data_IF_725635895547
#
_entry.id   IF_725635895547
#
_cell.length_a   1.000
_cell.length_b   1.000
_cell.length_c   1.000
_cell.angle_alpha   90.00
_cell.angle_beta   90.00
_cell.angle_gamma   90.00
#
_symmetry.space_group_name_H-M   'P 1'
#
loop_
_entity.id
_entity.type
_entity.pdbx_description
1 polymer ?
#
# COMPACT_ATOMS: atom_id res chain seq x y z
N UNK A 1 -11.19 -4.99 -19.29
CA UNK A 1 -10.60 -3.68 -18.43
C UNK A 1 -9.94 -3.99 -17.19
N UNK A 2 -8.85 -3.18 -17.36
CA UNK A 2 -7.86 -3.30 -16.51
C UNK A 2 -8.29 -2.84 -14.80
N UNK A 3 -7.60 -4.13 -13.75
CA UNK A 3 -7.95 -3.83 -12.79
C UNK A 3 -6.57 -3.88 -12.01
N UNK A 4 -6.57 -3.23 -10.62
CA UNK A 4 -5.65 -3.28 -9.64
C UNK A 4 -5.77 -3.42 -8.47
N UNK A 5 -4.98 -3.96 -7.91
CA UNK A 5 -5.54 -4.52 -6.48
C UNK A 5 -3.97 -3.78 -5.38
N UNK A 6 -4.51 -3.37 -4.25
CA UNK A 6 -3.94 -2.90 -3.14
C UNK A 6 -4.05 -3.36 -1.43
N UNK A 7 -3.21 -3.49 -1.32
CA UNK A 7 -3.42 -4.13 0.12
C UNK A 7 -2.79 -3.48 1.68
N UNK A 8 -3.68 -3.33 2.74
CA UNK A 8 -2.77 -3.02 3.81
C UNK A 8 -2.88 -4.20 4.67
N UNK A 9 -1.18 -4.46 5.34
CA UNK A 9 -0.81 -5.20 5.51
C UNK A 9 -1.18 -5.33 7.71
N UNK A 10 -2.72 -6.27 7.65
CA UNK A 10 -2.40 -6.51 9.24
C UNK A 10 -1.80 -7.44 9.44
N UNK A 11 -1.71 -7.33 11.24
CA UNK A 11 -1.15 -9.03 11.93
C UNK A 11 -2.15 -9.87 11.83
N UNK A 12 -1.98 -10.96 12.49
CA UNK A 12 -2.44 -12.36 12.34
C UNK A 12 -3.77 -12.10 12.62
N UNK A 13 -3.81 -11.61 13.67
CA UNK A 13 -5.44 -11.17 14.31
C UNK A 13 -6.33 -9.98 13.85
N UNK A 14 -5.82 -9.44 13.32
CA UNK A 14 -5.84 -8.41 12.40
C UNK A 14 -6.53 -8.94 10.85
N UNK A 15 -5.36 -9.22 10.18
CA UNK A 15 -5.78 -9.52 8.91
C UNK A 15 -5.30 -8.52 8.05
N UNK A 16 -5.18 -9.04 6.39
CA UNK A 16 -5.14 -7.85 5.25
C UNK A 16 -6.56 -6.90 5.22
N UNK A 17 -6.45 -5.99 4.93
CA UNK A 17 -7.61 -5.63 4.35
C UNK A 17 -6.88 -5.10 2.49
N UNK A 18 -7.76 -5.49 1.60
CA UNK A 18 -7.67 -5.45 0.38
C UNK A 18 -8.80 -4.95 -0.46
N UNK A 19 -8.27 -3.86 -1.40
CA UNK A 19 -9.11 -3.43 -2.35
C UNK A 19 -8.79 -3.78 -3.72
N UNK A 20 -10.01 -3.97 -4.62
CA UNK A 20 -9.40 -3.82 -5.89
C UNK A 20 -10.33 -2.76 -6.27
N UNK A 21 -9.76 -2.25 -7.68
CA UNK A 21 -10.38 -0.67 -8.42
C UNK A 21 -10.40 -1.14 -9.81
N UNK A 22 -10.66 -0.60 -10.26
CA UNK A 22 -10.77 -0.17 -11.89
C UNK A 22 -10.24 1.37 -12.24
N UNK A 23 -10.12 1.81 -13.85
CA UNK A 23 -10.31 3.31 -13.64
C UNK A 23 -11.10 4.27 -13.17
N UNK A 24 -12.17 4.15 -12.66
CA UNK A 24 -12.99 5.00 -11.73
C UNK A 24 -13.97 4.31 -10.81
N UNK A 25 -13.76 3.28 -10.16
CA UNK A 25 -14.28 2.65 -9.28
C UNK A 25 -13.91 1.97 -8.05
N UNK A 26 -14.32 1.55 -6.62
CA UNK A 26 -13.80 0.60 -6.06
C UNK A 26 -14.47 -0.39 -6.53
N UNK A 27 -14.38 -1.84 -6.85
CA UNK A 27 -14.82 -3.27 -7.58
C UNK A 27 -15.18 -3.92 -6.26
N UNK A 28 -13.89 -3.82 -4.86
CA UNK A 28 -14.20 -4.44 -3.91
C UNK A 28 -13.53 -3.97 -3.18
N UNK A 29 -13.96 -4.16 -1.64
CA UNK A 29 -13.49 -3.78 -0.70
C UNK A 29 -13.41 -5.06 0.53
N UNK A 30 -12.46 -5.60 0.69
CA UNK A 30 -12.40 -6.83 1.87
C UNK A 30 -11.40 -6.47 2.93
N UNK A 31 -11.63 -6.89 3.97
CA UNK A 31 -11.09 -6.87 5.28
C UNK A 31 -10.66 -8.59 5.84
N UNK A 32 -9.74 -8.44 6.81
CA UNK A 32 -9.63 -9.60 7.75
C UNK A 32 -9.48 -10.79 6.68
N UNK A 33 -8.72 -10.91 6.09
CA UNK A 33 -8.10 -11.71 4.97
C UNK A 33 -6.74 -12.57 5.21
N UNK A 34 -6.42 -13.42 5.34
CA UNK A 34 -5.02 -13.79 5.47
C UNK A 34 -3.83 -13.69 4.36
N UNK A 35 -3.17 -13.84 4.23
CA UNK A 35 -2.34 -13.60 3.20
C UNK A 35 -2.80 -14.89 2.35
N UNK A 36 -2.84 -16.08 2.37
CA UNK A 36 -3.38 -17.16 1.27
C UNK A 36 -4.66 -16.25 0.24
N UNK A 37 -5.76 -16.02 1.65
CA UNK A 37 -6.48 -15.83 0.65
C UNK A 37 -6.52 -14.44 0.02
N UNK A 38 -5.77 -13.05 -0.11
CA UNK A 38 -4.92 -11.86 -0.61
C UNK A 38 -4.50 -12.74 -2.17
N UNK A 39 -3.63 -13.69 -1.82
CA UNK A 39 -2.89 -14.53 -2.93
C UNK A 39 -4.08 -15.20 -4.03
N UNK A 40 -4.91 -16.13 -3.32
CA UNK A 40 -6.27 -16.36 -4.12
C UNK A 40 -7.00 -15.50 -4.95
N UNK A 41 -7.36 -14.06 -4.26
CA UNK A 41 -7.79 -13.00 -4.69
C UNK A 41 -6.82 -12.40 -5.58
N UNK A 42 -5.88 -12.20 -5.92
CA UNK A 42 -4.70 -11.58 -7.08
C UNK A 42 -4.91 -12.93 -8.08
N UNK A 43 -4.72 -13.83 -8.10
CA UNK A 43 -4.74 -15.16 -9.19
C UNK A 43 -6.13 -14.87 -9.61
N UNK A 44 -7.32 -14.76 -9.17
CA UNK A 44 -8.38 -14.97 -9.32
C UNK A 44 -8.79 -13.72 -10.15
N UNK A 45 -8.23 -12.42 -10.04
CA UNK A 45 -8.06 -10.49 -10.49
C UNK A 45 -7.95 -10.83 -11.53
N UNK A 46 -6.67 -11.38 -11.58
CA UNK A 46 -5.21 -10.92 -12.68
C UNK A 46 -5.00 -9.65 -12.99
N UNK A 47 -4.92 -9.05 -11.69
CA UNK A 47 -4.89 -7.65 -12.00
C UNK A 47 -3.68 -7.19 -13.11
N UNK A 48 -3.21 -5.83 -13.64
CA UNK A 48 -2.21 -5.43 -13.93
C UNK A 48 -1.14 -5.04 -12.76
N UNK A 49 -1.08 -4.63 -11.88
CA UNK A 49 -0.68 -4.85 -10.65
C UNK A 49 -0.93 -5.22 -9.31
N UNK A 50 -0.17 -5.09 -8.60
CA UNK A 50 -0.52 -5.45 -7.21
C UNK A 50 0.54 -4.31 -6.18
N UNK A 51 -0.04 -3.35 -5.48
CA UNK A 51 0.62 -2.86 -4.20
C UNK A 51 0.21 -2.81 -3.20
N UNK A 52 1.65 -3.56 -2.09
CA UNK A 52 1.69 -3.70 -0.83
C UNK A 52 1.77 -2.97 0.21
N UNK A 53 1.10 -2.78 0.99
CA UNK A 53 1.37 -1.58 2.18
C UNK A 53 2.43 -2.38 3.44
N UNK A 54 3.48 -2.96 2.93
CA UNK A 54 4.70 -3.59 3.67
C UNK A 54 6.06 -3.77 2.88
N UNK A 55 6.97 -3.57 4.35
CA UNK A 55 8.35 -3.77 3.70
C UNK A 55 8.65 -5.45 2.66
N UNK A 56 8.95 -5.48 1.88
CA UNK A 56 9.55 -6.46 1.06
C UNK A 56 10.54 -7.14 2.10
N UNK A 57 11.66 -6.40 2.45
CA UNK A 57 12.72 -6.85 3.16
C UNK A 57 12.75 -6.35 4.49
N UNK A 58 13.50 -6.95 4.97
CA UNK A 58 14.46 -6.38 6.38
C UNK A 58 15.48 -5.35 6.50
N UNK A 59 15.89 -4.47 7.01
CA UNK A 59 17.08 -4.17 6.88
C UNK A 59 18.39 -4.69 7.20
N UNK A 60 19.71 -4.36 6.35
CA UNK A 60 21.12 -5.18 7.01
C UNK A 60 21.26 -5.55 8.16
N UNK A 61 22.01 -6.69 8.53
CA UNK A 61 22.14 -7.01 9.83
C UNK A 61 23.22 -5.83 10.70
N UNK A 62 22.15 -5.73 12.07
CA UNK A 62 22.79 -4.84 12.46
C UNK A 62 21.82 -3.12 12.07
N UNK A 63 21.19 -3.04 11.50
CA UNK A 63 20.65 -1.80 11.13
C UNK A 63 19.29 -1.56 11.57
N UNK A 64 18.71 -0.67 12.08
CA UNK A 64 17.19 -0.29 12.73
C UNK A 64 16.04 -0.16 11.29
N UNK A 65 16.76 0.44 10.27
CA UNK A 65 16.05 1.19 8.90
C UNK A 65 16.64 0.37 7.57
N UNK A 66 15.92 0.02 6.57
CA UNK A 66 16.68 0.20 5.31
C UNK A 66 16.43 1.39 4.66
N UNK A 67 17.75 1.61 3.81
CA UNK A 67 18.07 3.18 3.14
C UNK A 67 16.72 3.70 2.26
N UNK A 68 16.04 3.06 1.73
CA UNK A 68 14.52 3.33 0.87
C UNK A 68 13.68 3.76 2.33
N UNK A 69 13.47 3.72 3.48
CA UNK A 69 13.07 4.42 4.50
C UNK A 69 13.12 5.28 4.49
N UNK A 70 14.76 5.51 5.15
CA UNK A 70 15.38 6.70 5.21
C UNK A 70 15.59 7.96 4.77
N UNK A 71 15.16 7.57 3.33
CA UNK A 71 15.17 8.32 2.21
C UNK A 71 14.13 8.79 1.53
N UNK A 72 12.72 8.07 2.18
CA UNK A 72 11.09 8.17 2.25
C UNK A 72 11.11 9.72 3.10
N UNK A 73 11.59 9.20 4.40
CA UNK A 73 11.73 10.13 5.30
C UNK A 73 12.23 11.61 5.46
N UNK A 74 13.15 11.52 4.74
CA UNK A 74 13.78 12.91 4.41
C UNK A 74 13.24 13.40 3.04
N UNK A 75 12.61 12.86 2.34
CA UNK A 75 11.83 13.35 0.71
C UNK A 75 10.47 13.44 0.54
N UNK A 76 9.68 12.84 1.76
CA UNK A 76 8.36 12.62 1.53
C UNK A 76 7.82 13.02 2.75
N UNK A 77 7.33 11.79 3.56
CA UNK A 77 7.36 12.05 4.71
C UNK A 77 7.65 11.28 6.04
N UNK A 78 7.16 10.81 7.41
CA UNK A 78 7.62 10.25 8.03
C UNK A 78 7.14 8.61 7.72
N UNK A 79 8.18 7.69 8.49
CA UNK A 79 7.77 5.85 7.69
C UNK A 79 8.40 5.72 9.45
N UNK A 80 7.50 4.51 9.52
CA UNK A 80 8.12 3.47 10.64
C UNK A 80 9.36 2.74 10.06
N UNK A 81 10.15 2.75 10.91
CA UNK A 81 11.46 1.55 10.15
C UNK A 81 11.29 0.11 10.51
N UNK A 82 12.48 -0.49 9.57
CA UNK A 82 11.79 -1.99 9.64
C UNK A 82 13.43 -2.60 9.99
N UNK A 83 13.98 -2.81 11.10
CA UNK A 83 14.93 -3.41 11.75
C UNK A 83 15.32 -4.61 10.24
N UNK A 84 16.69 -5.58 11.63
CA UNK A 84 17.19 -5.79 10.40
C UNK A 84 16.38 -7.81 10.93
N UNK A 85 16.57 -8.70 10.55
CA UNK A 85 15.57 -10.09 10.76
C UNK A 85 16.01 -10.74 11.74
N UNK A 86 16.83 -10.39 12.95
CA UNK A 86 16.95 -10.68 14.39
C UNK A 86 15.59 -10.03 14.93
N UNK A 87 16.14 -8.69 14.73
CA UNK A 87 14.94 -7.93 15.51
C UNK A 87 13.24 -8.10 15.48
N UNK A 88 13.29 -8.49 13.56
CA UNK A 88 11.58 -8.77 13.41
C UNK A 88 10.93 -9.98 14.16
N UNK A 89 12.42 -11.24 13.90
CA UNK A 89 11.59 -12.76 14.75
C UNK A 89 11.81 -12.40 15.83
N UNK A 90 12.60 -11.68 17.14
CA UNK A 90 12.28 -11.18 17.90
C UNK A 90 11.20 -10.72 18.77
N UNK A 91 10.72 -10.05 18.42
CA UNK A 91 9.41 -9.20 19.37
C UNK A 91 8.15 -9.12 18.28
N UNK A 92 7.34 -9.88 19.34
CA UNK A 92 5.66 -9.64 18.54
C UNK A 92 5.11 -8.08 17.72
N UNK A 93 5.93 -7.46 18.49
CA UNK A 93 5.49 -6.33 17.42
C UNK A 93 5.60 -5.79 15.83
N UNK A 94 6.80 -6.76 15.21
CA UNK A 94 7.20 -6.89 14.21
C UNK A 94 6.05 -8.13 13.72
N UNK A 95 5.45 -8.68 14.04
CA UNK A 95 4.67 -9.76 13.39
C UNK A 95 4.20 -9.86 12.01
N UNK A 96 3.47 -8.61 12.11
CA UNK A 96 3.38 -8.38 10.48
C UNK A 96 4.16 -8.22 9.41
N UNK A 97 5.35 -7.73 9.74
CA UNK A 97 6.17 -7.85 8.59
C UNK A 97 5.85 -9.14 7.84
N UNK A 98 5.93 -10.23 8.98
CA UNK A 98 6.95 -11.37 8.51
C UNK A 98 4.99 -12.06 7.75
N UNK A 99 4.17 -11.76 8.36
CA UNK A 99 2.87 -11.52 7.10
C UNK A 99 3.08 -11.14 6.02
N UNK A 100 3.48 -10.20 5.93
CA UNK A 100 4.21 -9.22 4.59
C UNK A 100 4.62 -10.08 3.75
N UNK A 101 6.44 -10.40 4.41
CA UNK A 101 7.21 -11.13 3.81
C UNK A 101 6.26 -12.73 3.26
N UNK A 102 5.55 -13.18 4.05
CA UNK A 102 4.65 -14.30 3.46
C UNK A 102 4.04 -13.99 2.01
N UNK A 103 3.21 -13.31 2.12
CA UNK A 103 2.29 -12.64 0.66
C UNK A 103 3.26 -12.26 -0.57
N UNK A 104 4.28 -11.64 -0.33
CA UNK A 104 5.71 -11.24 -0.98
C UNK A 104 5.82 -12.38 -1.84
N UNK A 105 6.47 -13.77 -0.45
CA UNK A 105 6.64 -15.06 -1.12
C UNK A 105 5.99 -16.02 -2.07
N UNK A 106 4.59 -15.43 -1.53
CA UNK A 106 3.71 -16.58 -2.23
C UNK A 106 2.84 -15.62 -3.80
N UNK A 107 3.53 -14.41 -3.76
CA UNK A 107 3.41 -13.61 -5.77
C UNK A 107 4.91 -13.70 -5.84
N UNK A 108 5.67 -14.10 -5.73
CA UNK A 108 6.95 -14.11 -6.21
C UNK A 108 7.03 -14.68 -7.87
N UNK A 109 6.25 -15.98 -7.93
CA UNK A 109 5.79 -16.40 -9.07
C UNK A 109 4.93 -16.27 -9.98
N UNK A 110 3.95 -15.31 -9.58
CA UNK A 110 3.24 -14.85 -10.32
C UNK A 110 3.46 -13.77 -11.57
N UNK A 111 2.89 -13.85 -12.61
CA UNK A 111 3.07 -12.79 -14.00
C UNK A 111 2.83 -11.31 -13.36
N UNK A 112 1.43 -11.16 -12.42
CA UNK A 112 1.41 -10.02 -12.00
C UNK A 112 2.14 -9.13 -11.48
N UNK A 113 2.41 -7.90 -11.48
CA UNK A 113 3.73 -6.83 -11.11
C UNK A 113 3.17 -6.55 -9.60
N UNK A 114 4.24 -6.86 -8.75
CA UNK A 114 3.75 -7.14 -7.57
C UNK A 114 5.05 -5.58 -6.69
N UNK A 115 4.31 -4.37 -6.04
CA UNK A 115 4.98 -4.06 -5.66
C UNK A 115 5.12 -3.41 -4.16
N UNK A 116 6.12 -3.13 -3.76
CA UNK A 116 5.81 -2.06 -2.60
C UNK A 116 5.49 -0.75 -2.44
N UNK A 117 4.81 -0.16 -1.46
CA UNK A 117 4.07 1.03 -1.43
C UNK A 117 4.02 1.38 -0.03
N UNK A 118 3.72 2.98 0.66
CA UNK A 118 3.64 3.43 1.79
C UNK A 118 2.29 4.32 1.26
N UNK A 119 1.18 4.06 1.70
CA UNK A 119 0.25 4.49 1.23
C UNK A 119 -0.03 6.49 2.15
N UNK A 120 1.26 6.45 3.49
CA UNK A 120 0.87 7.44 3.96
C UNK A 120 1.98 8.43 3.07
N UNK A 121 3.33 7.80 2.02
CA UNK A 121 3.62 8.80 1.32
C UNK A 121 2.56 8.68 -0.55
N UNK A 122 2.14 8.22 -0.22
CA UNK A 122 0.61 8.35 -1.23
C UNK A 122 0.19 9.24 -1.31
N UNK A 123 -0.75 9.26 0.39
CA UNK A 123 -1.59 10.43 0.76
C UNK A 123 -0.92 11.80 0.37
N UNK A 124 0.38 12.24 1.31
CA UNK A 124 1.25 12.85 1.02
C UNK A 124 1.61 13.49 -0.02
N UNK A 125 1.28 12.54 -1.13
CA UNK A 125 2.00 13.13 -2.53
C UNK A 125 0.61 14.09 -3.49
N UNK A 126 -0.41 12.66 -2.63
CA UNK A 126 -1.86 13.23 -3.47
C UNK A 126 -2.29 15.13 -2.91
N UNK A 127 -2.13 15.23 -1.28
CA UNK A 127 -2.84 15.85 -0.30
C UNK A 127 -2.06 16.83 0.54
N UNK A 128 -0.88 16.62 0.57
CA UNK A 128 -0.13 17.04 0.89
C UNK A 128 0.12 16.91 2.53
N UNK A 129 1.32 17.32 3.51
CA UNK A 129 1.74 16.66 4.70
C UNK A 129 0.35 16.91 5.07
N UNK A 130 0.53 15.88 6.31
CA UNK A 130 -0.75 16.11 7.18
C UNK A 130 -1.08 17.30 8.18
N UNK A 131 -0.17 17.63 8.46
CA UNK A 131 -0.23 18.75 9.23
C UNK A 131 -1.19 18.33 11.54
N UNK A 132 -1.36 19.27 11.64
CA UNK A 132 -2.14 18.68 12.97
C UNK A 132 -3.63 18.01 12.76
N UNK A 133 -3.83 17.64 11.68
CA UNK A 133 -5.37 16.56 11.19
C UNK A 133 -4.92 15.35 12.48
N UNK A 134 -5.60 14.43 12.60
CA UNK A 134 -5.76 13.43 12.56
C UNK A 134 -5.31 12.40 11.47
N UNK A 135 -5.25 10.85 11.28
CA UNK A 135 -5.16 10.40 10.41
C UNK A 135 -6.17 9.78 9.79
N UNK A 136 -7.06 9.92 9.99
CA UNK A 136 -8.18 9.33 9.74
C UNK A 136 -9.14 10.64 8.99
N UNK A 137 -9.16 11.60 9.58
CA UNK A 137 -9.89 13.00 8.69
C UNK A 137 -8.73 13.16 7.80
N UNK A 138 -7.51 13.55 7.86
CA UNK A 138 -6.57 13.67 6.24
C UNK A 138 -6.77 12.65 5.24
N UNK A 139 -6.91 11.21 5.83
CA UNK A 139 -7.17 10.10 4.51
C UNK A 139 -8.41 10.23 4.25
N UNK A 140 -9.78 10.81 4.83
CA UNK A 140 -10.73 10.64 4.19
C UNK A 140 -10.85 11.85 3.53
N UNK A 141 -10.36 13.12 3.74
CA UNK A 141 -10.21 14.02 3.23
C UNK A 141 -9.74 13.94 1.72
N UNK A 142 -8.79 13.14 1.55
CA UNK A 142 -7.93 13.18 0.68
C UNK A 142 -8.18 11.80 -0.57
N UNK A 143 -8.85 10.55 0.31
CA UNK A 143 -9.61 10.03 -0.61
C UNK A 143 -10.96 10.64 -1.07
N UNK A 144 -11.62 11.35 -0.62
CA UNK A 144 -12.80 12.38 -1.04
C UNK A 144 -12.49 13.11 -2.07
N UNK A 145 -11.25 13.67 -2.35
CA UNK A 145 -10.76 14.69 -3.16
C UNK A 145 -10.56 13.85 -4.47
N UNK A 146 -10.35 12.33 -4.04
CA UNK A 146 -9.89 11.99 -5.80
C UNK A 146 -11.03 11.57 -6.30
N UNK A 147 -12.59 11.79 -5.96
CA UNK A 147 -13.45 11.29 -7.13
C UNK A 147 -13.79 10.28 -7.02
N UNK A 148 -13.13 9.08 -7.34
CA UNK A 148 -13.29 7.69 -7.00
C UNK A 148 -14.66 7.11 -6.62
N UNK A 149 -14.99 6.55 -7.62
CA UNK A 149 -16.61 6.00 -7.13
C UNK A 149 -16.55 4.71 -6.77
N UNK A 150 -17.75 4.32 -5.73
CA UNK A 150 -18.07 2.46 -5.08
C UNK A 150 -17.44 2.77 -4.02
N UNK A 151 -16.27 3.70 -3.34
CA UNK A 151 -16.06 4.14 -1.90
C UNK A 151 -17.23 4.02 -1.30
N UNK A 152 -17.29 3.09 0.04
CA UNK A 152 -18.06 2.65 1.16
C UNK A 152 -18.11 4.28 1.45
N UNK A 153 -19.15 4.36 2.14
CA UNK A 153 -19.88 5.67 3.17
C UNK A 153 -18.67 5.56 4.19
N UNK A 154 -18.54 4.06 5.01
CA UNK A 154 -17.73 4.45 5.92
C UNK A 154 -16.66 3.56 5.64
N UNK A 155 -15.49 3.80 6.04
CA UNK A 155 -14.40 3.30 5.67
C UNK A 155 -13.57 3.41 6.80
N UNK A 156 -12.81 2.67 7.85
CA UNK A 156 -11.91 2.33 8.21
C UNK A 156 -10.37 2.97 7.86
N UNK A 157 -9.29 3.30 8.91
CA UNK A 157 -8.10 3.53 7.78
C UNK A 157 -7.52 2.41 6.94
N UNK A 158 -7.43 0.85 7.40
CA UNK A 158 -6.67 0.19 6.75
C UNK A 158 -7.51 -0.05 5.42
N UNK A 159 -8.71 -0.02 4.99
CA UNK A 159 -9.30 0.48 4.02
C UNK A 159 -8.98 1.47 2.77
N UNK A 160 -9.01 2.36 3.72
CA UNK A 160 -8.35 3.97 2.92
C UNK A 160 -7.08 3.41 2.63
N UNK A 161 -6.16 3.16 3.43
CA UNK A 161 -4.42 2.46 2.58
C UNK A 161 -4.75 1.81 1.68
N UNK A 162 -5.55 0.10 1.68
CA UNK A 162 -5.94 -0.54 0.60
C UNK A 162 -6.18 0.29 -0.68
N UNK A 163 -6.94 1.16 -0.27
CA UNK A 163 -7.44 1.68 -1.79
C UNK A 163 -6.54 2.68 -2.25
N UNK A 164 -5.97 3.53 -1.56
CA UNK A 164 -4.23 4.00 -1.57
C UNK A 164 -3.24 3.36 -2.21
N UNK A 165 -3.26 2.25 -1.75
CA UNK A 165 -1.87 1.03 -2.12
C UNK A 165 -2.79 1.29 -3.79
N UNK A 166 -3.61 0.23 -4.10
CA UNK A 166 -4.16 0.45 -5.41
C UNK A 166 -4.59 1.53 -6.30
N UNK A 167 -4.93 2.83 -5.93
CA UNK A 167 -4.29 3.66 -6.38
C UNK A 167 -2.80 4.13 -7.16
N UNK A 168 -2.18 3.91 -5.88
CA UNK A 168 -0.49 3.78 -6.23
C UNK A 168 -0.16 2.61 -7.31
N UNK A 169 -0.52 1.08 -7.50
CA UNK A 169 -0.41 0.75 -8.32
C UNK A 169 -0.67 0.87 -9.96
N UNK A 170 -2.04 1.89 -9.80
CA UNK A 170 -2.42 1.86 -11.15
C UNK A 170 -1.62 3.26 -11.77
N UNK A 171 -1.09 3.99 -10.78
CA UNK A 171 -0.47 5.05 -11.27
C UNK A 171 1.24 4.75 -11.59
N UNK A 172 1.25 3.20 -11.32
CA UNK A 172 2.64 3.18 -10.90
C UNK A 172 2.79 2.44 -12.77
N UNK A 173 1.75 1.68 -13.16
CA UNK A 173 1.61 0.93 -14.50
C UNK A 173 1.16 2.29 -15.68
N UNK A 174 0.76 3.22 -15.36
CA UNK A 174 0.50 4.37 -15.89
C UNK A 174 1.99 5.20 -16.43
N UNK A 175 2.92 4.68 -15.54
CA UNK A 175 4.16 5.82 -15.61
C UNK A 175 4.60 6.84 -14.31
N UNK A 176 3.56 7.35 -13.70
CA UNK A 176 2.80 8.32 -12.76
C UNK A 176 3.85 8.45 -11.17
N UNK A 177 4.56 7.23 -11.39
CA UNK A 177 5.24 6.64 -9.97
C UNK A 177 6.77 7.10 -9.56
N UNK A 178 7.22 7.30 -8.54
CA UNK A 178 9.28 6.95 -8.81
C UNK A 178 9.30 5.85 -7.42
N UNK A 179 10.75 4.97 -7.77
CA UNK A 179 11.26 4.26 -7.00
C UNK A 179 11.82 5.15 -6.13
N UNK A 180 11.59 5.01 -4.78
CA UNK A 180 12.84 5.58 -3.64
C UNK A 180 13.07 4.27 -2.80
N UNK A 181 14.07 3.65 -2.91
CA UNK A 181 15.12 2.87 -1.95
C UNK A 181 14.31 1.54 -2.24
N UNK A 182 13.44 1.62 -3.45
CA UNK A 182 12.57 0.22 -3.42
C UNK A 182 10.94 0.15 -3.38
N UNK A 183 10.55 1.58 -2.19
CA UNK A 183 9.50 1.77 -2.23
C UNK A 183 8.52 2.48 -3.38
N UNK A 184 8.06 2.52 -3.89
CA UNK A 184 6.54 2.98 -4.95
C UNK A 184 6.02 4.25 -4.43
N UNK A 185 6.13 5.35 -4.85
CA UNK A 185 5.20 6.34 -4.41
C UNK A 185 5.18 7.20 -5.85
N UNK A 186 3.85 7.66 -5.60
CA UNK A 186 2.96 8.93 -6.85
C UNK A 186 4.37 10.05 -7.09
N UNK A 187 4.64 10.46 -8.31
CA UNK A 187 5.29 11.65 -8.48
C UNK A 187 4.55 12.93 -7.68
N UNK A 188 5.25 13.66 -7.27
CA UNK A 188 5.08 14.96 -6.43
C UNK A 188 4.00 15.67 -7.89
N UNK A 189 2.52 16.43 -7.70
CA UNK A 189 1.83 17.10 -8.36
C UNK A 189 0.85 16.10 -8.75
N UNK A 190 1.06 14.75 -9.12
CA UNK A 190 0.19 13.91 -9.99
C UNK A 190 -0.49 13.01 -9.45
N UNK A 191 -1.79 13.82 -9.24
CA UNK A 191 -3.00 13.13 -8.57
C UNK A 191 -3.49 11.88 -9.44
N UNK A 192 -4.01 11.23 -9.37
CA UNK A 192 -4.50 10.01 -9.63
C UNK A 192 -6.16 10.72 -9.84
N UNK A 193 -6.14 10.32 -11.82
CA UNK A 193 -7.01 11.30 -12.43
C UNK A 193 -8.13 10.16 -12.37
N UNK A 194 -9.48 9.95 -12.33
CA UNK A 194 -10.80 9.06 -12.93
C UNK A 194 -10.49 9.80 -14.29
N UNK A 195 -10.72 8.84 -15.05
CA UNK A 195 -10.90 9.59 -16.29
C UNK A 195 -12.31 9.68 -16.53
N UNK A 196 -12.57 10.84 -17.26
CA UNK A 196 -14.32 11.31 -17.76
C UNK A 196 -14.30 10.99 -18.72
N UNK A 197 -15.22 10.29 -18.79
CA UNK A 197 -15.78 9.43 -20.32
C UNK A 197 -16.64 10.36 -21.00
#
# INVERSE_FOLDING_TARGET
MASWIGVDVGGERKGFDAAVIDDRKVLALRGRLSWQQVADLVMACTPAAVAIDSPRTCAPKGHTAREGELQIARQVCGIRWTPDARHIRGSPYYAWILEGFALFGALDDCETEVIEVFPTASWTRWHGRRGPRTRAAWSRQALAALGLEGVPARTNQDQRDAIAAALTARQHTQGTTETIGGIVVPLAGRTPQTCAG
#
